data_IF_683550541334
#
_entry.id   IF_683550541334
#
_cell.length_a   1.000
_cell.length_b   1.000
_cell.length_c   1.000
_cell.angle_alpha   90.00
_cell.angle_beta   90.00
_cell.angle_gamma   90.00
#
_symmetry.space_group_name_H-M   'P 1'
#
loop_
_entity.id
_entity.type
_entity.pdbx_description
1 polymer ?
#
# COMPACT_ATOMS: atom_id res chain seq x y z
N UNK A 1 -28.18 -6.14 -10.05
CA UNK A 1 -26.48 -6.78 -9.93
C UNK A 1 -26.47 -6.00 -8.49
N UNK A 2 -26.04 -6.97 -7.37
CA UNK A 2 -24.72 -6.70 -6.30
C UNK A 2 -23.67 -5.94 -6.52
N UNK A 3 -23.73 -4.86 -5.86
CA UNK A 3 -22.53 -4.11 -6.00
C UNK A 3 -21.81 -4.29 -4.53
N UNK A 4 -20.89 -4.72 -4.73
CA UNK A 4 -19.73 -4.42 -3.04
C UNK A 4 -19.03 -3.16 -3.04
N UNK A 5 -19.32 -1.94 -2.40
CA UNK A 5 -18.38 -1.09 -2.37
C UNK A 5 -16.98 -1.55 -1.31
N UNK A 6 -15.69 -1.04 -1.94
CA UNK A 6 -14.64 -1.75 -1.29
C UNK A 6 -13.80 0.01 -1.41
N UNK A 7 -13.71 0.30 0.05
CA UNK A 7 -12.37 1.24 0.38
C UNK A 7 -11.03 0.49 0.63
N UNK A 8 -9.92 0.54 0.03
CA UNK A 8 -8.51 0.03 -0.32
C UNK A 8 -7.62 1.14 0.02
N UNK A 9 -6.48 0.52 0.82
CA UNK A 9 -5.27 0.96 0.36
C UNK A 9 -4.32 0.76 -1.16
N UNK A 10 -3.55 1.90 -1.36
CA UNK A 10 -2.88 1.65 -3.01
C UNK A 10 -2.20 0.62 -2.99
N UNK A 11 -1.98 -0.27 -1.92
CA UNK A 11 -1.13 -0.77 -2.00
C UNK A 11 -1.49 -2.73 -2.61
N UNK A 12 -3.12 -2.54 -2.54
CA UNK A 12 -3.76 -3.76 -2.91
C UNK A 12 -4.30 -3.14 -4.37
N UNK A 13 -3.87 -2.42 -4.93
CA UNK A 13 -4.86 -1.69 -6.03
C UNK A 13 -4.11 -2.55 -7.53
N UNK A 14 -2.93 -2.98 -7.19
CA UNK A 14 -1.82 -3.45 -8.61
C UNK A 14 -2.52 -5.04 -8.55
N UNK A 15 -3.57 -5.55 -7.61
CA UNK A 15 -3.75 -6.38 -7.52
C UNK A 15 -5.75 -6.53 -7.58
N UNK A 16 -6.06 -5.65 -7.40
CA UNK A 16 -7.84 -5.44 -7.38
C UNK A 16 -8.24 -5.96 -8.37
N UNK A 17 -7.95 -5.59 -9.57
CA UNK A 17 -8.72 -5.45 -10.98
C UNK A 17 -9.05 -7.27 -11.15
N UNK A 18 -7.82 -8.00 -11.06
CA UNK A 18 -7.62 -9.10 -11.20
C UNK A 18 -8.06 -10.19 -10.30
N UNK A 19 -8.44 -9.39 -9.08
CA UNK A 19 -9.40 -10.11 -8.02
C UNK A 19 -10.09 -10.25 -7.78
N UNK A 20 -11.33 -8.84 -7.88
CA UNK A 20 -12.42 -8.60 -8.95
C UNK A 20 -12.94 -9.50 -9.99
N UNK A 21 -12.45 -9.34 -10.58
CA UNK A 21 -12.95 -10.34 -12.05
C UNK A 21 -12.59 -11.90 -11.24
N UNK A 22 -12.06 -12.19 -10.74
CA UNK A 22 -11.96 -13.80 -10.04
C UNK A 22 -12.98 -14.32 -9.37
N UNK A 23 -13.52 -13.21 -8.35
CA UNK A 23 -14.27 -13.57 -7.55
C UNK A 23 -15.69 -13.19 -8.42
N UNK A 24 -15.79 -12.21 -9.20
CA UNK A 24 -17.15 -12.02 -9.77
C UNK A 24 -17.22 -13.11 -10.74
N UNK A 25 -16.40 -13.73 -11.43
CA UNK A 25 -16.70 -15.51 -11.99
C UNK A 25 -17.06 -16.21 -11.34
N UNK A 26 -16.52 -16.31 -10.23
CA UNK A 26 -16.82 -17.24 -8.88
C UNK A 26 -18.10 -16.99 -8.37
N UNK A 27 -18.64 -15.76 -8.12
CA UNK A 27 -19.68 -15.53 -7.38
C UNK A 27 -20.90 -14.79 -8.00
N UNK A 28 -20.53 -14.31 -9.34
CA UNK A 28 -21.86 -13.37 -9.88
C UNK A 28 -21.71 -11.89 -9.25
N UNK A 29 -20.64 -11.75 -8.05
CA UNK A 29 -21.02 -10.06 -7.19
C UNK A 29 -19.47 -9.62 -7.77
N UNK A 30 -20.30 -8.29 -8.35
CA UNK A 30 -19.24 -6.92 -8.53
C UNK A 30 -18.69 -6.34 -7.85
N UNK A 31 -17.65 -5.88 -7.56
CA UNK A 31 -17.22 -4.77 -6.64
C UNK A 31 -16.66 -3.56 -7.35
N UNK A 32 -17.13 -2.70 -6.62
CA UNK A 32 -16.42 -1.20 -6.63
C UNK A 32 -15.73 -1.28 -5.65
N UNK A 33 -13.99 -0.66 -6.33
CA UNK A 33 -13.59 -0.42 -5.63
C UNK A 33 -12.65 0.95 -5.53
N UNK A 34 -12.27 2.15 -4.52
CA UNK A 34 -11.59 3.32 -4.24
C UNK A 34 -10.38 3.16 -3.63
N UNK A 35 -9.94 4.03 -4.46
CA UNK A 35 -8.21 3.43 -3.59
C UNK A 35 -7.80 5.09 -2.66
N UNK A 36 -7.24 4.91 -1.68
CA UNK A 36 -6.04 6.21 -1.04
C UNK A 36 -5.50 5.73 -0.02
N UNK A 37 -4.46 6.51 0.17
CA UNK A 37 -3.92 6.03 1.46
C UNK A 37 -4.02 6.23 2.78
N UNK A 38 -3.62 5.51 3.77
CA UNK A 38 -4.28 4.88 4.77
C UNK A 38 -4.63 6.23 5.71
N UNK A 39 -4.25 7.11 5.34
CA UNK A 39 -4.78 8.24 6.80
C UNK A 39 -6.02 8.57 6.05
N UNK A 40 -5.88 8.86 4.73
CA UNK A 40 -6.89 9.73 4.04
C UNK A 40 -8.41 8.70 4.23
N UNK A 41 -8.27 7.15 4.13
CA UNK A 41 -9.39 6.32 4.00
C UNK A 41 -9.84 6.48 5.40
N UNK A 42 -9.00 6.53 6.82
CA UNK A 42 -9.51 6.65 8.16
C UNK A 42 -9.81 7.76 8.32
N UNK A 43 -10.13 9.22 7.94
CA UNK A 43 -10.55 10.23 7.81
C UNK A 43 -11.77 10.13 6.81
N UNK A 44 -11.92 9.30 5.68
CA UNK A 44 -13.14 8.84 5.10
C UNK A 44 -14.04 8.65 5.74
N UNK A 45 -13.75 7.04 5.91
CA UNK A 45 -14.40 6.27 7.07
C UNK A 45 -15.17 7.29 8.58
N UNK A 46 -14.19 7.74 8.72
CA UNK A 46 -14.67 8.67 10.20
C UNK A 46 -15.98 9.61 10.08
N UNK A 47 -15.72 10.31 8.53
CA UNK A 47 -16.75 11.06 8.07
C UNK A 47 -17.75 10.33 7.56
N UNK A 48 -18.07 9.18 7.81
CA UNK A 48 -19.57 8.33 7.70
C UNK A 48 -19.23 7.77 6.18
N UNK A 49 -18.20 8.14 5.23
CA UNK A 49 -18.11 7.31 3.82
C UNK A 49 -18.47 5.72 3.90
N UNK A 50 -19.82 5.77 2.87
CA UNK A 50 -20.43 4.08 2.71
C UNK A 50 -18.92 3.18 2.31
N UNK A 51 -19.04 2.02 2.75
CA UNK A 51 -19.10 1.11 1.81
C UNK A 51 -19.27 -0.55 3.09
N UNK A 52 -19.09 -1.42 1.72
CA UNK A 52 -18.93 -3.07 2.97
C UNK A 52 -17.86 -3.38 3.21
N UNK A 53 -16.79 -3.41 2.76
CA UNK A 53 -15.70 -3.89 2.75
C UNK A 53 -14.67 -2.55 2.87
N UNK A 54 -13.53 -2.82 3.95
CA UNK A 54 -12.32 -1.88 4.15
C UNK A 54 -11.09 -3.01 4.03
N UNK A 55 -9.91 -2.53 2.95
CA UNK A 55 -8.56 -2.96 2.83
C UNK A 55 -7.74 -1.87 3.77
N UNK A 56 -7.17 -2.23 4.63
CA UNK A 56 -6.41 -1.30 5.43
C UNK A 56 -4.81 -1.86 5.67
N UNK A 57 -3.76 -0.65 6.28
CA UNK A 57 -3.18 -1.39 7.02
C UNK A 57 -3.99 -2.19 8.55
N UNK A 58 -3.56 -3.19 8.87
CA UNK A 58 -3.68 -3.95 10.17
C UNK A 58 -3.97 -2.78 11.66
N UNK A 59 -2.98 -1.77 11.88
CA UNK A 59 -3.59 -0.57 13.02
C UNK A 59 -4.15 -0.21 12.59
N UNK A 60 -4.79 0.32 11.02
CA UNK A 60 -5.70 1.36 11.00
C UNK A 60 -6.65 0.51 10.94
N UNK A 61 -7.07 -1.16 10.44
CA UNK A 61 -8.31 -1.58 10.61
C UNK A 61 -9.06 -1.79 12.49
N UNK A 62 -7.85 -2.23 13.07
CA UNK A 62 -7.99 -2.29 14.51
C UNK A 62 -8.36 -0.80 14.95
N UNK A 63 -8.02 -0.18 14.50
CA UNK A 63 -8.66 1.29 15.03
C UNK A 63 -10.30 1.83 14.65
N UNK A 64 -10.28 1.02 13.27
CA UNK A 64 -11.96 1.02 12.97
C UNK A 64 -12.90 0.15 13.78
N UNK A 65 -12.01 -0.89 13.81
CA UNK A 65 -12.66 -2.09 14.93
C UNK A 65 -13.07 -1.60 16.19
N UNK A 66 -12.16 -0.80 16.85
CA UNK A 66 -12.21 -0.24 18.10
C UNK A 66 -13.41 0.92 18.04
N UNK A 67 -13.21 1.88 17.29
CA UNK A 67 -14.56 2.71 16.69
C UNK A 67 -15.67 2.16 16.34
N UNK A 68 -15.65 0.47 16.90
CA UNK A 68 -17.00 -0.07 16.13
C UNK A 68 -17.75 0.37 14.92
N UNK A 69 -16.76 0.65 13.70
CA UNK A 69 -17.18 0.92 11.96
C UNK A 69 -16.81 -0.35 11.31
N UNK A 70 -15.87 -1.10 11.81
CA UNK A 70 -15.50 -2.77 11.16
C UNK A 70 -16.22 -3.37 12.19
N UNK A 71 -16.30 -4.51 11.62
CA UNK A 71 -16.85 -5.43 12.67
C UNK A 71 -15.46 -6.43 13.14
N UNK A 72 -15.26 -6.37 14.21
CA UNK A 72 -13.84 -6.79 14.73
C UNK A 72 -13.32 -8.10 14.50
N UNK A 73 -14.91 -9.29 14.37
CA UNK A 73 -14.56 -10.74 14.09
C UNK A 73 -14.76 -10.69 12.34
N UNK A 74 -15.35 -10.08 11.24
CA UNK A 74 -14.57 -10.41 10.19
C UNK A 74 -13.15 -9.64 9.84
N UNK A 75 -12.23 -8.99 10.32
CA UNK A 75 -10.95 -8.93 10.27
C UNK A 75 -10.06 -10.00 9.73
N UNK A 76 -9.29 -10.08 8.98
CA UNK A 76 -8.39 -10.59 8.01
C UNK A 76 -6.87 -10.38 7.68
N UNK A 77 -6.18 -10.62 7.93
CA UNK A 77 -4.97 -10.55 7.64
C UNK A 77 -5.33 -10.90 6.04
N UNK A 78 -4.39 -10.43 5.06
CA UNK A 78 -4.31 -10.47 3.62
C UNK A 78 -2.63 -11.14 2.97
N UNK A 79 -2.01 -9.93 3.35
CA UNK A 79 -0.66 -10.10 3.04
C UNK A 79 0.33 -8.96 3.13
N UNK A 80 1.86 -9.09 3.68
CA UNK A 80 2.73 -8.32 4.13
C UNK A 80 3.15 -7.72 2.86
N UNK A 81 3.87 -5.83 3.38
CA UNK A 81 4.45 -5.38 1.90
C UNK A 81 5.68 -4.80 2.52
N UNK A 82 6.74 -4.61 1.95
CA UNK A 82 7.63 -4.12 2.57
C UNK A 82 7.74 -2.57 1.43
N UNK A 83 8.68 -1.88 2.00
CA UNK A 83 8.79 -0.13 1.64
C UNK A 83 10.66 -0.88 0.75
N UNK A 84 10.19 -0.27 -0.27
CA UNK A 84 10.88 0.00 -0.96
C UNK A 84 11.81 0.61 -2.00
N UNK A 85 12.74 0.60 -2.87
CA UNK A 85 13.16 1.80 -3.63
C UNK A 85 13.23 1.44 -4.98
N UNK A 86 12.69 2.15 -6.26
CA UNK A 86 12.47 2.63 -7.61
C UNK A 86 13.14 3.46 -7.89
N UNK A 87 13.58 3.47 -9.57
CA UNK A 87 14.89 4.05 -10.19
C UNK A 87 14.11 4.41 -11.62
N UNK A 88 14.27 5.27 -12.04
CA UNK A 88 13.77 5.26 -13.75
C UNK A 88 14.32 3.72 -14.63
N UNK A 89 13.83 3.57 -15.36
CA UNK A 89 13.99 2.33 -16.36
C UNK A 89 15.14 2.74 -17.06
N UNK A 90 16.16 1.42 -16.93
CA UNK A 90 18.15 2.05 -17.75
C UNK A 90 18.91 3.40 -16.77
N UNK A 91 18.35 2.82 -15.21
CA UNK A 91 19.14 4.30 -14.65
C UNK A 91 19.85 3.12 -13.76
N UNK A 92 21.48 3.43 -13.17
CA UNK A 92 22.19 2.66 -12.60
C UNK A 92 21.34 2.52 -11.19
N UNK A 93 21.40 1.52 -10.46
CA UNK A 93 20.70 0.98 -9.24
C UNK A 93 21.56 1.28 -8.26
N UNK A 94 21.28 2.15 -6.99
CA UNK A 94 21.98 2.32 -5.85
C UNK A 94 22.11 0.97 -4.96
N UNK A 95 23.20 1.24 -4.52
CA UNK A 95 23.64 0.19 -3.38
C UNK A 95 22.35 0.31 -2.08
N UNK A 96 21.80 -0.41 -1.35
CA UNK A 96 21.20 -0.52 -0.81
C UNK A 96 20.75 -1.35 0.15
N UNK A 97 21.72 -2.10 0.15
CA UNK A 97 21.89 -3.68 0.61
C UNK A 97 22.44 -3.41 2.40
N UNK A 98 22.71 -2.26 2.78
CA UNK A 98 22.99 -2.22 4.52
C UNK A 98 22.27 -0.50 4.60
N UNK A 99 22.60 -0.28 6.07
CA UNK A 99 21.78 0.87 6.45
C UNK A 99 23.38 2.08 5.76
N UNK A 100 24.17 2.02 6.05
CA UNK A 100 25.54 2.87 5.53
C UNK A 100 24.98 3.20 3.81
N UNK A 101 24.99 2.06 2.70
CA UNK A 101 24.61 1.97 1.33
C UNK A 101 23.09 2.75 1.10
N UNK A 102 21.96 2.31 1.94
CA UNK A 102 20.70 3.36 2.22
C UNK A 102 21.15 4.47 2.17
N UNK A 103 22.17 4.78 3.51
CA UNK A 103 22.23 6.57 3.69
C UNK A 103 22.79 7.40 2.93
N UNK A 104 23.53 6.23 2.28
CA UNK A 104 24.54 6.93 1.09
C UNK A 104 23.59 7.41 -0.35
N UNK A 105 22.66 6.30 -0.41
CA UNK A 105 21.66 6.67 -1.63
C UNK A 105 20.75 7.49 -1.35
N UNK A 106 20.48 7.65 -0.31
CA UNK A 106 19.30 8.77 0.05
C UNK A 106 19.93 10.56 -0.09
N UNK A 107 21.09 10.18 0.86
CA UNK A 107 21.66 11.66 0.60
C UNK A 107 22.81 12.03 -0.55
N UNK A 108 22.72 10.81 -1.31
CA UNK A 108 23.69 11.33 -2.66
C UNK A 108 22.42 12.21 -4.10
N UNK A 109 21.62 10.92 -3.75
CA UNK A 109 20.02 11.38 -4.64
C UNK A 109 19.87 13.18 -4.94
N UNK A 110 19.41 13.49 -6.15
CA UNK A 110 19.33 14.77 -6.55
C UNK A 110 17.87 15.06 -5.85
N UNK A 111 16.86 13.70 -5.92
CA UNK A 111 15.93 13.92 -5.38
C UNK A 111 14.93 12.58 -4.68
N UNK A 112 14.26 12.90 -3.74
CA UNK A 112 13.39 11.30 -3.75
C UNK A 112 12.13 11.81 -3.27
N UNK A 113 11.59 10.69 -4.22
CA UNK A 113 10.21 10.69 -4.19
C UNK A 113 9.29 9.92 -2.91
N UNK A 114 8.49 10.82 -2.21
CA UNK A 114 7.44 10.11 -1.15
C UNK A 114 6.28 10.68 -1.06
N UNK A 115 5.71 9.45 -0.26
CA UNK A 115 4.35 10.49 0.96
C UNK A 115 4.76 10.41 1.99
N UNK A 116 3.33 11.13 2.65
CA UNK A 116 3.31 11.62 4.15
C UNK A 116 2.55 10.46 4.83
N UNK A 117 1.43 10.73 3.95
CA UNK A 117 0.26 9.56 4.59
C UNK A 117 -0.28 8.30 4.18
N UNK A 118 0.45 7.82 3.59
CA UNK A 118 0.62 6.27 3.69
C UNK A 118 1.60 5.15 4.22
N UNK A 119 1.59 4.11 4.19
CA UNK A 119 1.87 3.46 5.66
C UNK A 119 3.28 4.07 4.92
N UNK A 120 4.03 3.66 3.70
CA UNK A 120 5.57 3.61 3.54
C UNK A 120 6.25 5.20 3.39
N UNK A 121 5.56 6.22 3.63
CA UNK A 121 5.59 6.84 4.19
C UNK A 121 5.46 7.60 5.03
N UNK A 122 4.73 7.09 6.16
CA UNK A 122 4.81 7.28 7.63
C UNK A 122 6.40 6.42 8.18
N UNK A 123 6.52 5.01 7.60
CA UNK A 123 7.87 4.17 7.74
C UNK A 123 8.99 5.04 7.23
N UNK A 124 8.90 5.88 6.18
CA UNK A 124 10.59 6.15 5.71
C UNK A 124 10.83 7.51 6.57
N UNK A 125 9.66 8.38 6.83
CA UNK A 125 9.87 9.58 7.72
C UNK A 125 10.67 9.71 8.47
N UNK A 126 10.03 8.10 9.64
CA UNK A 126 10.73 7.57 11.25
C UNK A 126 12.29 7.58 10.71
N UNK A 127 12.52 6.42 9.70
CA UNK A 127 13.70 6.09 9.41
C UNK A 127 14.71 7.22 8.94
N UNK A 128 14.13 8.12 8.11
CA UNK A 128 15.33 9.21 7.86
C UNK A 128 15.66 9.58 8.94
N UNK A 129 14.65 10.18 9.79
CA UNK A 129 15.30 10.34 11.08
C UNK A 129 16.29 9.35 11.83
N UNK A 130 15.54 8.29 12.13
CA UNK A 130 16.76 7.50 12.70
C UNK A 130 18.19 7.39 12.01
N UNK A 131 18.04 7.59 10.77
CA UNK A 131 19.57 7.40 10.08
C UNK A 131 19.98 8.55 10.37
N UNK A 132 19.23 10.12 10.74
CA UNK A 132 20.01 11.10 11.26
C UNK A 132 20.34 11.56 10.11
N UNK A 133 19.64 11.59 8.83
CA UNK A 133 19.91 12.22 7.09
C UNK A 133 18.66 13.16 6.89
N UNK A 134 17.65 13.36 8.01
CA UNK A 134 15.98 13.95 8.01
C UNK A 134 16.26 15.30 7.19
N UNK A 135 16.84 16.03 7.80
CA UNK A 135 17.56 17.37 7.02
C UNK A 135 18.23 17.56 5.82
N UNK A 136 18.71 16.35 5.31
CA UNK A 136 19.48 16.39 3.93
C UNK A 136 18.57 15.60 2.97
N UNK A 137 17.70 14.81 3.32
CA UNK A 137 16.23 13.92 2.37
C UNK A 137 14.96 14.43 2.27
N UNK A 138 14.85 15.70 3.79
CA UNK A 138 14.13 16.31 3.27
C UNK A 138 13.98 17.60 2.61
N UNK A 139 15.21 18.11 2.49
CA UNK A 139 15.45 19.86 1.80
C UNK A 139 15.21 19.03 0.17
N UNK A 140 15.51 17.89 -0.62
CA UNK A 140 15.22 17.64 -1.69
C UNK A 140 13.93 16.44 -1.72
N UNK A 141 13.17 16.67 -1.15
CA UNK A 141 12.19 15.56 -0.91
C UNK A 141 10.65 16.03 -2.30
N UNK A 142 10.59 15.12 -2.80
CA UNK A 142 9.41 15.21 -3.46
C UNK A 142 8.03 14.55 -2.96
N UNK A 143 7.49 15.44 -2.35
CA UNK A 143 6.00 14.85 -1.13
C UNK A 143 5.19 14.71 -2.33
N UNK A 144 4.38 14.02 -2.69
CA UNK A 144 3.17 13.95 -3.18
C UNK A 144 2.11 13.32 -2.18
N UNK A 145 0.76 14.25 -2.39
CA UNK A 145 -0.19 14.28 -1.39
C UNK A 145 -0.72 12.79 -1.46
N UNK A 146 -1.10 12.15 -2.62
CA UNK A 146 -1.78 10.67 -3.06
C UNK A 146 -0.87 10.13 -4.18
N UNK A 147 -1.52 9.29 -4.53
CA UNK A 147 -0.69 8.52 -5.88
C UNK A 147 0.23 7.49 -5.77
N UNK A 148 1.34 7.36 -6.54
CA UNK A 148 2.21 6.49 -6.82
C UNK A 148 3.86 7.35 -7.10
N UNK A 149 4.65 7.16 -5.93
CA UNK A 149 5.89 8.10 -6.20
C UNK A 149 6.64 7.66 -7.17
N UNK A 150 6.53 6.69 -8.05
CA UNK A 150 7.60 6.29 -8.81
C UNK A 150 7.00 7.17 -10.42
N UNK A 151 5.86 7.78 -10.29
CA UNK A 151 5.45 8.68 -11.19
C UNK A 151 6.14 9.87 -11.55
N UNK A 152 7.05 9.91 -10.35
CA UNK A 152 7.64 11.52 -10.06
C UNK A 152 9.14 11.30 -10.62
N UNK A 153 9.51 9.66 -10.65
CA UNK A 153 11.00 9.10 -11.18
C UNK A 153 10.64 8.99 -12.86
N UNK A 154 9.40 8.65 -13.12
CA UNK A 154 9.46 8.40 -14.47
C UNK A 154 9.04 9.99 -14.94
N UNK A 155 8.90 10.79 -14.52
CA UNK A 155 8.91 12.18 -14.79
C UNK A 155 10.18 12.99 -14.86
N UNK A 156 11.15 12.26 -14.51
CA UNK A 156 12.58 13.13 -14.03
C UNK A 156 12.43 14.11 -13.49
N UNK A 157 11.76 14.14 -12.39
CA UNK A 157 11.41 15.12 -11.08
C UNK A 157 12.03 14.82 -9.79
N UNK A 158 12.63 13.01 -9.72
CA UNK A 158 13.23 12.67 -8.64
C UNK A 158 13.82 11.64 -9.26
N UNK A 159 14.89 10.99 -8.26
CA UNK A 159 16.01 9.95 -8.61
C UNK A 159 15.76 8.68 -8.28
N UNK A 160 15.49 8.86 -6.97
CA UNK A 160 14.68 7.68 -6.12
C UNK A 160 13.49 7.82 -5.75
N UNK A 161 12.29 6.62 -6.21
CA UNK A 161 10.99 6.49 -5.41
C UNK A 161 10.87 5.98 -4.50
N UNK A 162 10.12 5.94 -3.05
CA UNK A 162 10.43 5.08 -2.24
C UNK A 162 8.53 5.23 -1.49
N UNK A 163 8.42 4.06 -1.78
CA UNK A 163 7.05 3.35 -1.53
C UNK A 163 7.23 1.84 -1.24
N UNK A 164 5.76 0.88 -1.29
CA UNK A 164 5.49 -0.39 -0.81
C UNK A 164 5.98 -0.94 -2.27
N UNK A 165 6.71 -1.74 -2.30
CA UNK A 165 6.77 -2.67 -3.45
C UNK A 165 5.74 -2.63 -4.51
N UNK A 166 4.71 -3.35 -3.88
CA UNK A 166 3.42 -3.55 -4.73
C UNK A 166 2.60 -2.33 -5.25
N UNK A 167 3.19 -1.01 -4.58
CA UNK A 167 2.85 0.68 -5.12
C UNK A 167 4.21 0.62 -6.60
N UNK A 168 5.05 0.52 -6.31
CA UNK A 168 6.48 0.96 -7.00
C UNK A 168 6.09 -0.07 -8.42
N UNK A 169 5.84 -1.73 -8.14
CA UNK A 169 5.68 -2.08 -9.29
C UNK A 169 4.32 -1.80 -10.22
N UNK A 170 3.55 -0.96 -9.93
CA UNK A 170 2.35 -0.32 -10.51
C UNK A 170 2.49 0.64 -11.87
N UNK A 171 3.64 1.26 -11.90
CA UNK A 171 4.52 2.07 -13.00
C UNK A 171 5.48 1.71 -13.39
N UNK A 172 4.71 1.72 -14.96
CA UNK A 172 4.97 1.02 -16.10
C UNK A 172 6.62 2.46 -16.10
N UNK A 173 7.82 2.09 -16.80
CA UNK A 173 9.09 2.76 -17.04
C UNK A 173 9.96 2.91 -15.32
N UNK A 174 9.78 2.23 -14.58
CA UNK A 174 10.51 1.92 -13.13
C UNK A 174 11.36 0.56 -13.13
N UNK A 175 12.03 0.36 -12.37
CA UNK A 175 12.78 -0.62 -12.07
C UNK A 175 13.29 -0.67 -10.79
N UNK A 176 12.45 -1.78 -9.74
CA UNK A 176 12.46 -1.67 -8.29
C UNK A 176 13.88 -2.52 -8.29
N UNK A 177 14.52 -1.40 -7.11
CA UNK A 177 15.97 -1.57 -6.65
C UNK A 177 15.93 -2.73 -5.80
N UNK A 178 14.98 -3.06 -4.92
CA UNK A 178 14.42 -4.04 -3.76
C UNK A 178 13.95 -3.29 -2.63
N UNK A 179 13.81 -4.40 -1.83
CA UNK A 179 13.58 -3.49 -0.54
C UNK A 179 14.67 -2.34 0.61
N UNK A 180 14.12 -1.79 1.21
CA UNK A 180 14.63 -1.50 2.22
C UNK A 180 14.99 -2.47 3.25
N UNK A 181 16.87 -2.39 3.65
CA UNK A 181 17.44 -3.98 4.42
C UNK A 181 16.01 -4.15 5.45
N UNK A 182 16.17 -5.11 5.95
CA UNK A 182 14.90 -5.78 6.66
C UNK A 182 15.40 -5.53 8.61
N UNK A 183 16.28 -4.94 8.54
CA UNK A 183 16.88 -4.46 10.23
C UNK A 183 15.93 -3.04 10.34
N UNK A 184 16.15 -2.38 9.11
CA UNK A 184 15.79 -0.90 9.37
C UNK A 184 13.81 -1.04 9.14
N UNK A 185 12.96 -1.86 8.54
CA UNK A 185 11.60 -1.89 8.37
C UNK A 185 10.85 -2.93 9.17
N UNK A 186 9.25 -2.71 9.58
CA UNK A 186 8.86 -3.74 9.78
C UNK A 186 7.66 -3.82 8.42
N UNK A 187 7.69 -4.88 7.94
CA UNK A 187 6.65 -5.11 6.68
C UNK A 187 5.41 -4.39 7.15
N UNK A 188 4.57 -3.77 6.58
CA UNK A 188 2.93 -3.18 6.78
C UNK A 188 2.48 -4.37 6.36
N UNK A 189 1.38 -4.81 7.45
CA UNK A 189 0.33 -5.80 7.18
C UNK A 189 -0.75 -5.29 6.83
N UNK A 190 -1.45 -5.82 5.67
CA UNK A 190 -2.66 -5.31 4.79
C UNK A 190 -4.05 -6.17 5.22
N UNK A 191 -4.76 -5.59 5.98
CA UNK A 191 -5.96 -6.56 6.55
C UNK A 191 -7.37 -5.96 5.70
N UNK A 192 -7.98 -6.67 5.83
CA UNK A 192 -9.38 -6.81 5.37
C UNK A 192 -10.61 -6.80 6.12
N UNK A 193 -12.15 -6.31 6.14
CA UNK A 193 -12.66 -6.21 7.37
C UNK A 193 -13.90 -5.90 6.62
N UNK A 194 -15.23 -6.18 7.08
CA UNK A 194 -16.42 -5.86 6.87
C UNK A 194 -16.69 -4.67 7.40
N UNK A 195 -17.61 -3.65 6.63
CA UNK A 195 -17.99 -2.40 7.73
C UNK A 195 -19.16 -3.32 8.70
N UNK A 196 -19.15 -2.38 9.76
CA UNK A 196 -20.25 -2.89 11.16
C UNK A 196 -21.68 -2.28 10.47
N UNK A 197 -21.64 -1.14 9.50
CA UNK A 197 -23.11 -0.94 8.57
C UNK A 197 -23.06 -1.35 7.49
N UNK A 198 -23.41 -2.30 6.40
CA UNK A 198 -23.68 -2.85 5.80
C UNK A 198 -24.53 -3.46 5.53
N UNK A 199 -25.16 -3.19 4.05
CA UNK A 199 -26.81 -3.53 4.02
C UNK A 199 -26.72 -5.16 3.28
N UNK A 200 -25.07 -5.63 2.59
CA UNK A 200 -24.45 -6.65 2.11
C UNK A 200 -23.94 -7.94 2.91
N UNK A 201 -24.06 -8.04 4.21
CA UNK A 201 -22.81 -8.55 5.06
C UNK A 201 -22.73 -10.14 4.65
N UNK A 202 -23.45 -10.86 3.93
CA UNK A 202 -23.40 -12.28 3.32
C UNK A 202 -21.98 -12.31 2.55
N UNK A 203 -22.80 -11.13 1.46
CA UNK A 203 -21.84 -10.98 0.13
C UNK A 203 -20.36 -10.38 0.58
N UNK A 204 -20.47 -9.67 1.72
CA UNK A 204 -18.80 -9.32 2.44
C UNK A 204 -17.97 -10.12 2.86
N UNK A 205 -18.97 -11.03 3.46
CA UNK A 205 -18.30 -12.15 3.94
C UNK A 205 -17.58 -12.95 2.76
N UNK A 206 -18.46 -13.35 1.66
CA UNK A 206 -17.57 -14.11 0.43
C UNK A 206 -16.86 -13.40 0.16
N UNK A 207 -16.02 -11.99 0.07
CA UNK A 207 -15.25 -11.44 -0.42
C UNK A 207 -14.08 -11.88 0.86
N UNK A 208 -14.13 -11.71 1.92
CA UNK A 208 -13.01 -11.69 3.12
C UNK A 208 -12.95 -13.20 2.52
N UNK A 209 -13.46 -14.34 2.17
CA UNK A 209 -13.28 -15.73 2.36
C UNK A 209 -12.25 -15.65 0.82
N UNK A 210 -12.81 -14.93 -0.51
CA UNK A 210 -11.98 -15.31 -1.04
C UNK A 210 -11.02 -14.49 -1.43
N UNK A 211 -10.50 -13.43 -0.67
CA UNK A 211 -9.50 -12.84 -0.93
C UNK A 211 -7.93 -13.46 0.18
N UNK A 212 -8.88 -14.20 0.70
CA UNK A 212 -7.43 -15.63 1.69
C UNK A 212 -7.57 -16.36 0.82
N UNK A 213 -7.98 -16.88 -0.27
CA UNK A 213 -7.53 -18.03 -1.05
C UNK A 213 -6.66 -18.28 -1.15
N UNK A 214 -6.37 -19.72 -1.93
CA UNK A 214 -5.10 -19.71 -2.21
C UNK A 214 -4.49 -19.09 -3.88
N UNK A 215 -5.98 -19.01 -4.30
CA UNK A 215 -6.12 -18.62 -5.99
C UNK A 215 -5.69 -17.08 -5.54
N UNK A 216 -6.69 -16.60 -4.60
CA UNK A 216 -5.90 -14.68 -4.61
C UNK A 216 -4.46 -14.69 -4.18
N UNK A 217 -4.09 -15.38 -3.35
CA UNK A 217 -2.83 -15.47 -2.82
C UNK A 217 -1.56 -15.11 -3.84
N UNK A 218 -2.02 -16.09 -4.91
CA UNK A 218 -1.05 -15.94 -6.12
C UNK A 218 -1.11 -15.07 -6.42
N UNK A 219 -2.25 -13.73 -7.20
CA UNK A 219 -2.40 -12.92 -8.06
C UNK A 219 -2.20 -11.70 -6.77
N UNK A 220 -2.10 -11.54 -5.22
CA UNK A 220 -1.06 -10.79 -4.66
C UNK A 220 0.28 -10.97 -4.69
N UNK A 221 1.19 -11.82 -4.58
CA UNK A 221 2.13 -12.65 -4.94
C UNK A 221 3.09 -11.82 -6.23
N UNK A 222 2.19 -11.99 -7.31
CA UNK A 222 2.71 -11.32 -8.72
C UNK A 222 2.57 -9.85 -8.51
N UNK A 223 1.92 -8.86 -7.44
CA UNK A 223 2.05 -7.70 -7.49
C UNK A 223 2.52 -7.11 -6.10
N UNK A 224 3.74 -8.12 -6.09
CA UNK A 224 4.73 -7.86 -4.91
C UNK A 224 4.02 -7.91 -3.58
N UNK A 225 3.30 -8.44 -3.21
CA UNK A 225 2.83 -8.96 -1.59
C UNK A 225 3.30 -10.05 -1.28
N UNK A 226 3.40 -10.09 0.10
CA UNK A 226 3.88 -11.85 0.47
C UNK A 226 2.72 -11.89 1.62
N UNK A 227 1.56 -13.34 0.78
CA UNK A 227 0.25 -13.32 1.38
C UNK A 227 0.50 -14.38 2.86
#
# INVERSE_FOLDING_TARGET
MDVLRVLSTLAVKGAFAELAELFQSATGINVDADFAPTLGLLERLRGGEAADVVILTREGLDEMAAERRVAAASCVDLARSYVGIAVKAGRAHPDISTEAALRTALTQARAVACSRIGASGILFAQLIVRLGIAHIVNAHAVIIPSGLTAERVVADEADLAVQQISELKQVAGVEVVGPIPHELQVPAIFSAGRMAITDKPAQSEQLLVFLRSPEAALVLREAGLEP
#
